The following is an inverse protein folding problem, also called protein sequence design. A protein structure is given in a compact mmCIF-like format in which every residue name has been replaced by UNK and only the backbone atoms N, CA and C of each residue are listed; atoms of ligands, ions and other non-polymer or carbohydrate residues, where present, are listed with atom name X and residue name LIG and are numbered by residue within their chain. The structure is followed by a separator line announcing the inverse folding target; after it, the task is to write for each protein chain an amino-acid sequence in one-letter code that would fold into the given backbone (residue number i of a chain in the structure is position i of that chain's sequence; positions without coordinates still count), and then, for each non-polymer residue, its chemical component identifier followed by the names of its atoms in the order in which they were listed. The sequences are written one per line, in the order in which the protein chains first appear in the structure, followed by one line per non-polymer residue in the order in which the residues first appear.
data_IF_302594509965
#
_entry.id   IF_302594509965
#
_cell.length_a   1.000
_cell.length_b   1.000
_cell.length_c   1.000
_cell.angle_alpha   90.00
_cell.angle_beta   90.00
_cell.angle_gamma   90.00
#
_symmetry.space_group_name_H-M   'P 1'
#
loop_
_entity.id
_entity.type
_entity.pdbx_description
1 polymer ?
#
# COMPACT_ATOMS: atom_id res chain seq x y z
N UNK A 1 7.39 22.70 2.24
CA UNK A 1 7.26 22.20 0.84
C UNK A 1 6.43 21.40 1.27
N UNK A 2 6.29 20.71 -0.23
CA UNK A 2 4.74 19.96 0.07
C UNK A 2 5.71 18.74 -1.23
N UNK A 3 5.97 17.74 -0.50
CA UNK A 3 6.99 16.44 -2.08
C UNK A 3 5.80 15.46 -1.95
N UNK A 4 5.35 15.55 -3.49
CA UNK A 4 4.77 14.59 -3.57
C UNK A 4 5.27 13.56 -3.57
N UNK A 5 4.49 12.01 -3.02
CA UNK A 5 4.63 11.16 -2.59
C UNK A 5 4.88 10.51 -3.52
N UNK A 6 6.25 9.64 -3.81
CA UNK A 6 6.94 8.74 -4.81
C UNK A 6 5.90 7.36 -5.45
N UNK A 7 5.02 7.35 -4.33
CA UNK A 7 4.31 6.36 -4.35
C UNK A 7 2.85 6.54 -4.92
N UNK A 8 2.44 5.58 -6.13
CA UNK A 8 1.26 6.03 -6.48
C UNK A 8 0.43 5.10 -7.07
N UNK A 9 -0.96 4.75 -6.39
CA UNK A 9 -1.68 3.56 -6.46
C UNK A 9 -2.81 3.92 -8.09
N UNK A 10 -2.72 4.13 -8.73
CA UNK A 10 -3.75 4.09 -10.42
C UNK A 10 -3.80 3.22 -11.30
N UNK A 11 -5.18 2.39 -12.07
CA UNK A 11 -5.04 1.47 -12.58
C UNK A 11 -4.90 0.07 -12.45
N UNK A 12 -5.03 0.01 -11.66
CA UNK A 12 -4.91 -1.70 -10.91
C UNK A 12 -3.74 -1.65 -10.77
N UNK A 13 -2.51 -0.89 -10.47
CA UNK A 13 -1.12 -0.62 -10.25
C UNK A 13 -0.69 0.34 -9.15
N UNK A 14 0.04 -0.85 -8.62
CA UNK A 14 0.86 0.28 -7.49
C UNK A 14 2.44 0.49 -7.78
N UNK A 15 2.60 1.83 -8.17
CA UNK A 15 3.72 2.59 -8.15
C UNK A 15 4.64 3.11 -7.78
N UNK A 16 6.15 2.65 -7.25
CA UNK A 16 7.39 3.70 -6.38
C UNK A 16 8.30 4.37 -7.28
N UNK A 17 8.51 5.82 -7.15
CA UNK A 17 9.77 6.06 -8.12
C UNK A 17 9.57 6.27 -9.57
N UNK A 18 8.17 5.73 -10.04
CA UNK A 18 7.90 5.53 -11.79
C UNK A 18 7.98 4.04 -12.09
N UNK A 19 8.68 3.00 -10.92
CA UNK A 19 8.41 1.70 -11.54
C UNK A 19 7.30 0.92 -10.70
N UNK A 20 6.30 0.26 -11.54
CA UNK A 20 5.64 -0.89 -11.02
C UNK A 20 6.18 -1.85 -10.49
N UNK A 21 5.71 -1.92 -9.14
CA UNK A 21 6.04 -3.15 -7.67
C UNK A 21 4.91 -3.81 -8.01
N UNK A 22 3.72 -3.57 -8.10
CA UNK A 22 2.28 -4.36 -7.91
C UNK A 22 1.70 -3.99 -9.07
N UNK A 23 0.90 -5.31 -9.60
CA UNK A 23 0.08 -5.30 -10.49
C UNK A 23 -1.22 -6.48 -10.42
N UNK A 24 -2.31 -6.05 -10.75
CA UNK A 24 -4.24 -6.70 -10.44
C UNK A 24 -4.33 -5.74 -8.81
N UNK A 25 -3.59 -4.92 -8.47
CA UNK A 25 -4.46 -4.30 -7.42
C UNK A 25 -5.74 -3.87 -7.22
N UNK A 26 -6.64 -4.69 -6.68
CA UNK A 26 -8.24 -4.59 -6.52
C UNK A 26 -8.92 -3.06 -6.19
N UNK A 27 -10.07 -2.65 -7.13
CA UNK A 27 -10.35 -1.72 -6.68
C UNK A 27 -10.62 -1.31 -5.42
N UNK A 28 -10.98 -2.45 -5.08
CA UNK A 28 -11.60 -2.03 -2.96
C UNK A 28 -10.01 -1.83 -2.28
N UNK A 29 -8.76 -1.64 -2.78
CA UNK A 29 -7.66 -1.10 -2.05
C UNK A 29 -7.53 0.20 -2.16
N UNK A 30 -7.29 0.95 -1.55
CA UNK A 30 -6.69 2.49 -1.21
C UNK A 30 -5.67 2.72 -0.58
N UNK A 31 -5.00 4.01 -0.91
CA UNK A 31 -3.88 4.84 -0.41
C UNK A 31 -4.01 5.48 0.37
N UNK A 32 -3.75 6.29 1.45
CA UNK A 32 -3.65 6.94 2.10
C UNK A 32 -2.06 8.07 2.20
N UNK A 33 -2.19 9.28 2.62
CA UNK A 33 -1.03 9.82 2.92
C UNK A 33 -0.37 9.39 4.09
N UNK A 34 0.80 9.07 4.07
CA UNK A 34 1.55 8.52 5.64
C UNK A 34 1.98 10.06 6.56
N UNK A 35 1.94 11.05 5.56
CA UNK A 35 2.21 12.26 6.22
C UNK A 35 1.80 13.19 7.47
N UNK A 36 0.85 12.64 7.78
CA UNK A 36 -0.12 13.37 9.38
C UNK A 36 0.90 13.37 10.12
N UNK A 37 1.90 13.19 10.07
CA UNK A 37 3.23 13.44 11.78
C UNK A 37 4.78 14.06 11.05
N UNK A 38 4.84 14.13 9.80
CA UNK A 38 5.72 14.66 9.41
C UNK A 38 6.12 14.51 7.88
N UNK A 39 6.96 15.02 7.02
CA UNK A 39 7.85 14.62 5.33
C UNK A 39 8.16 13.42 5.56
N UNK A 40 7.20 12.06 5.35
CA UNK A 40 7.54 11.07 5.18
C UNK A 40 7.04 10.67 3.77
N UNK A 41 7.96 10.64 2.86
CA UNK A 41 7.84 9.80 1.63
C UNK A 41 6.70 8.62 1.54
N UNK A 42 5.97 8.60 1.72
CA UNK A 42 5.12 7.05 1.78
C UNK A 42 3.84 7.39 2.23
N UNK A 43 2.77 6.02 2.00
CA UNK A 43 1.40 5.72 1.81
C UNK A 43 0.74 4.93 2.76
N UNK A 44 -0.03 4.74 3.57
CA UNK A 44 -0.39 3.83 4.19
C UNK A 44 -1.87 2.83 3.01
N UNK A 45 -1.76 1.76 2.86
CA UNK A 45 -2.84 0.77 2.33
C UNK A 45 -3.34 0.18 2.86
N UNK A 46 -4.82 0.32 2.60
CA UNK A 46 -5.81 -0.27 3.71
C UNK A 46 -7.07 -0.88 2.03
N UNK A 47 -7.87 -1.85 3.05
CA UNK A 47 -9.15 -1.78 1.76
C UNK A 47 -10.43 -1.46 2.29
N UNK A 48 -11.37 -0.96 1.43
CA UNK A 48 -13.08 -0.33 1.83
C UNK A 48 -13.52 -1.68 1.41
N UNK A 49 -14.13 -2.29 2.61
CA UNK A 49 -15.04 -3.59 2.25
C UNK A 49 -16.39 -3.32 2.94
N UNK A 50 -17.35 -4.24 2.31
CA UNK A 50 -18.56 -3.74 3.08
C UNK A 50 -18.84 -4.28 4.55
N UNK A 51 -18.39 -5.45 4.94
CA UNK A 51 -18.46 -5.94 5.80
C UNK A 51 -17.75 -5.35 7.29
N UNK A 52 -18.04 -4.23 7.99
CA UNK A 52 -17.46 -4.29 9.60
C UNK A 52 -16.97 -5.32 10.30
N UNK A 53 -15.92 -6.10 10.02
CA UNK A 53 -15.19 -6.93 10.68
C UNK A 53 -13.76 -6.70 10.08
N UNK A 54 -13.19 -7.33 11.63
CA UNK A 54 -11.64 -7.01 11.06
C UNK A 54 -10.73 -8.63 10.94
N UNK A 55 -11.34 -9.66 10.62
CA UNK A 55 -10.75 -10.57 10.22
C UNK A 55 -10.84 -11.11 8.37
N UNK A 56 -10.72 -9.87 7.85
CA UNK A 56 -10.86 -10.06 6.29
C UNK A 56 -9.17 -10.29 5.76
N UNK A 57 -9.37 -11.41 4.86
CA UNK A 57 -8.49 -11.63 4.04
C UNK A 57 -8.33 -11.26 2.92
N UNK A 58 -7.83 -10.55 1.67
CA UNK A 58 -8.09 -10.39 0.64
C UNK A 58 -6.63 -10.47 -0.37
N UNK A 59 -6.77 -10.41 -1.35
CA UNK A 59 -5.48 -10.52 -2.00
C UNK A 59 -5.16 -8.97 -2.32
N UNK A 60 -3.71 -8.39 -1.91
CA UNK A 60 -3.50 -7.19 -2.11
C UNK A 60 -3.32 -7.36 -3.49
N UNK A 61 -2.45 -8.41 -4.35
CA UNK A 61 -2.03 -7.79 -5.61
C UNK A 61 -0.78 -9.10 -6.36
N UNK A 62 -0.66 -8.51 -7.27
CA UNK A 62 0.82 -9.88 -7.26
C UNK A 62 1.75 -8.75 -7.64
N UNK A 63 3.01 -9.38 -6.83
CA UNK A 63 4.54 -9.00 -7.04
C UNK A 63 5.01 -9.08 -8.11
N UNK A 64 5.54 -8.34 -8.77
CA UNK A 64 6.43 -7.88 -10.24
C UNK A 64 7.85 -7.89 -10.31
N UNK A 65 8.23 -8.64 -10.49
CA UNK A 65 10.32 -8.18 -10.53
C UNK A 65 10.56 -7.28 -9.51
N UNK A 66 10.36 -8.15 -8.28
CA UNK A 66 10.87 -7.36 -7.50
C UNK A 66 11.23 -8.71 -5.99
N UNK A 67 12.22 -8.53 -5.31
CA UNK A 67 12.61 -9.05 -4.22
C UNK A 67 11.73 -9.25 -2.86
N UNK A 68 10.74 -10.15 -2.50
CA UNK A 68 9.87 -9.99 -1.09
C UNK A 68 10.64 -10.13 0.09
N UNK A 69 11.12 -8.89 1.15
CA UNK A 69 11.10 -9.27 2.25
C UNK A 69 10.46 -8.63 3.20
N UNK A 70 10.40 -9.48 4.49
CA UNK A 70 9.15 -9.58 4.97
C UNK A 70 10.27 -9.12 6.65
N UNK A 71 10.65 -8.19 7.08
CA UNK A 71 10.88 -7.69 8.91
C UNK A 71 10.01 -7.79 9.76
N UNK A 72 9.24 -9.24 10.22
CA UNK A 72 8.62 -9.11 11.10
C UNK A 72 9.28 -8.56 12.20
N UNK A 73 8.81 -7.51 13.12
CA UNK A 73 9.18 -7.49 14.73
C UNK A 73 7.81 -8.09 14.63
N UNK A 74 7.90 -9.16 15.84
CA UNK A 74 6.54 -9.69 16.49
C UNK A 74 6.42 -8.53 17.85
N UNK A 75 5.28 -8.09 17.71
CA UNK A 75 4.67 -7.02 18.64
C UNK A 75 3.57 -8.08 19.20
N UNK A 76 3.86 -8.50 19.99
CA UNK A 76 2.96 -9.38 21.45
C UNK A 76 2.67 -7.97 21.97
N UNK A 77 1.13 -7.88 22.42
CA UNK A 77 0.56 -7.18 22.77
C UNK A 77 -0.70 -7.87 23.82
#
# INVERSE_FOLDING_TARGET
MTIASSVKLAGGTLSVCGRTVLSGVPDAVAASSAAAGGAVDGVFIGADLAEPASRHVISLCTLRGVRFMACFRSKLW
#
